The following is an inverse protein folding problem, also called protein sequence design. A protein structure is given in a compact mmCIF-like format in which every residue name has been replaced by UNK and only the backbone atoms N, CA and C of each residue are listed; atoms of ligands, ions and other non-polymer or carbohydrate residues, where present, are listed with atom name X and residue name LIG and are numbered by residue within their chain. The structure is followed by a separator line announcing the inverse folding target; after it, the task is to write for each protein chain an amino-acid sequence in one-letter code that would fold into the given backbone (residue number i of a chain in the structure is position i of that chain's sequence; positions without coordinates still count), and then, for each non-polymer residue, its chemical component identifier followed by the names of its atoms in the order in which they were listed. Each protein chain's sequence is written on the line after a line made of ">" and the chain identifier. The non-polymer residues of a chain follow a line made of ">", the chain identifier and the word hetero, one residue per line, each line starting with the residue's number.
data_IF_105418449269
#
_entry.id   IF_105418449269
#
_cell.length_a   1.000
_cell.length_b   1.000
_cell.length_c   1.000
_cell.angle_alpha   90.00
_cell.angle_beta   90.00
_cell.angle_gamma   90.00
#
_symmetry.space_group_name_H-M   'P 1'
#
loop_
_entity.id
_entity.type
_entity.pdbx_description
1 polymer ?
#
# COMPACT_ATOMS: atom_id res chain seq x y z
N UNK A 1 -11.31 -5.86 -2.78
CA UNK A 1 -10.99 -5.00 -1.48
C UNK A 1 -9.46 -5.65 -1.38
N UNK A 2 -8.50 -4.58 -1.14
CA UNK A 2 -6.86 -5.07 -1.14
C UNK A 2 -7.40 -5.30 0.50
N UNK A 3 -6.53 -6.40 1.52
CA UNK A 3 -6.62 -6.01 2.65
C UNK A 3 -4.80 -5.57 3.13
N UNK A 4 -4.73 -4.23 3.35
CA UNK A 4 -3.44 -3.98 3.38
C UNK A 4 -3.75 -2.98 4.70
N UNK A 5 -2.35 -2.06 5.05
CA UNK A 5 -2.22 -0.99 6.02
C UNK A 5 -1.36 -0.52 5.45
N UNK A 6 -0.90 1.29 5.42
CA UNK A 6 -0.01 1.86 5.19
C UNK A 6 1.54 1.28 5.49
N UNK A 7 1.67 0.60 6.87
CA UNK A 7 2.76 -0.05 7.17
C UNK A 7 3.26 -1.15 6.11
N UNK A 8 2.47 -2.26 6.23
CA UNK A 8 2.47 -2.91 4.85
C UNK A 8 2.41 -2.71 3.99
N UNK A 9 1.92 -1.84 3.56
CA UNK A 9 2.04 -1.38 2.00
C UNK A 9 3.41 -1.32 1.67
N UNK A 10 3.02 -1.77 0.02
CA UNK A 10 4.74 -1.29 -0.61
C UNK A 10 5.20 -0.07 -0.79
N UNK A 11 6.72 0.56 -0.19
CA UNK A 11 7.28 2.01 -0.62
C UNK A 11 7.40 2.15 -2.09
N UNK A 12 6.61 3.35 -2.28
CA UNK A 12 6.50 3.25 -3.04
C UNK A 12 5.11 3.49 -4.24
N UNK A 13 4.40 2.69 -3.40
CA UNK A 13 2.89 2.29 -4.14
C UNK A 13 1.86 3.47 -2.91
N UNK A 14 1.38 3.82 -3.96
CA UNK A 14 -0.40 5.10 -3.18
C UNK A 14 -1.30 4.08 -2.93
N UNK A 15 -1.62 4.21 -1.89
CA UNK A 15 -3.28 3.39 -1.30
C UNK A 15 -4.32 4.18 -1.02
N UNK A 16 -5.26 4.60 -2.06
CA UNK A 16 -6.50 4.94 -1.67
C UNK A 16 -8.02 4.24 -0.97
N UNK A 17 -8.70 4.90 -1.14
CA UNK A 17 -10.20 4.76 -0.57
C UNK A 17 -10.73 4.42 -2.21
N UNK A 18 -12.14 4.29 -1.68
CA UNK A 18 -13.25 3.50 -2.64
C UNK A 18 -13.91 4.47 -3.94
N UNK A 19 -13.55 5.69 -2.78
CA UNK A 19 -13.90 6.84 -3.69
C UNK A 19 -12.73 7.87 -4.38
N UNK A 20 -11.52 6.59 -4.36
CA UNK A 20 -10.15 7.68 -4.59
C UNK A 20 -9.41 8.71 -3.92
N UNK A 21 -9.72 9.11 -2.52
CA UNK A 21 -9.21 9.81 -1.73
C UNK A 21 -7.79 8.85 -1.58
N UNK A 22 -6.64 9.74 -1.64
CA UNK A 22 -5.30 9.32 -1.24
C UNK A 22 -5.28 9.09 0.04
N UNK A 23 -4.96 7.77 0.74
CA UNK A 23 -4.57 7.36 2.29
C UNK A 23 -3.49 7.63 2.74
N UNK A 24 -2.29 7.04 1.66
CA UNK A 24 -0.86 7.03 2.40
C UNK A 24 0.24 6.23 1.43
N UNK A 25 0.58 6.61 1.48
CA UNK A 25 2.31 5.55 0.50
C UNK A 25 2.72 4.23 1.30
N UNK A 26 2.80 3.40 0.79
CA UNK A 26 3.40 2.23 1.52
C UNK A 26 4.68 2.09 2.29
N UNK A 27 5.09 2.05 3.11
CA UNK A 27 5.79 2.20 4.47
C UNK A 27 6.93 1.13 3.95
N UNK A 28 6.72 -0.23 3.28
CA UNK A 28 7.13 -1.77 3.63
C UNK A 28 8.44 -1.31 2.28
N UNK A 29 9.76 -1.25 2.96
CA UNK A 29 10.42 -1.70 2.08
C UNK A 29 10.27 -3.07 1.68
N UNK A 30 10.52 -3.07 0.39
CA UNK A 30 11.01 -4.73 -0.35
C UNK A 30 12.27 -5.25 0.44
N UNK A 31 13.08 -4.56 0.73
CA UNK A 31 14.77 -4.98 0.97
C UNK A 31 14.41 -5.10 2.52
N UNK A 32 13.63 -4.73 3.12
CA UNK A 32 13.89 -4.65 4.43
C UNK A 32 12.14 -4.53 5.60
N UNK A 33 11.82 -5.60 5.21
CA UNK A 33 10.40 -5.66 5.41
C UNK A 33 10.03 -5.09 6.78
N UNK A 34 8.98 -4.48 7.07
CA UNK A 34 8.93 -3.73 8.50
C UNK A 34 7.85 -4.84 8.94
N UNK A 35 7.76 -5.16 9.98
CA UNK A 35 7.45 -5.88 11.28
C UNK A 35 5.77 -5.19 11.28
N UNK A 36 4.75 -4.95 10.26
CA UNK A 36 3.64 -4.31 10.55
C UNK A 36 2.56 -5.16 10.89
N UNK A 37 1.52 -5.01 11.75
CA UNK A 37 0.33 -5.58 11.98
C UNK A 37 -0.42 -5.87 10.82
N UNK A 38 -0.84 -7.24 10.97
CA UNK A 38 -1.67 -7.49 9.62
C UNK A 38 -3.33 -7.10 9.73
N UNK A 39 -3.14 -6.32 10.60
CA UNK A 39 -5.05 -5.26 10.08
C UNK A 39 -4.76 -4.95 9.06
N UNK A 40 -6.25 -4.85 7.83
CA UNK A 40 -6.72 -4.31 6.75
C UNK A 40 -7.23 -3.31 7.62
N UNK A 41 -6.54 -2.02 6.74
CA UNK A 41 -7.13 -0.89 6.77
C UNK A 41 -8.47 -0.67 5.70
N UNK A 42 -9.52 -0.91 6.69
CA UNK A 42 -10.79 -0.31 6.01
C UNK A 42 -10.68 0.82 4.76
N UNK A 43 -10.25 1.71 5.16
CA UNK A 43 -10.19 2.85 4.60
C UNK A 43 -9.23 2.60 2.80
N UNK A 44 -8.73 1.79 3.15
CA UNK A 44 -8.00 1.39 1.51
C UNK A 44 -8.85 0.15 0.75
N UNK A 45 -8.84 0.97 -0.58
CA UNK A 45 -9.83 -0.21 -1.43
C UNK A 45 -8.47 -0.69 -2.60
N UNK A 46 -8.06 0.29 -2.98
CA UNK A 46 -7.29 -0.28 -4.08
C UNK A 46 -5.82 0.35 -4.06
N UNK A 47 -3.85 0.20 -4.44
CA UNK A 47 -3.11 0.89 -4.63
C UNK A 47 -2.78 1.21 -6.45
N UNK A 48 -2.19 2.37 -6.28
CA UNK A 48 -1.54 2.47 -7.63
C UNK A 48 0.09 2.61 -7.53
N UNK A 49 1.03 1.93 -7.77
CA UNK A 49 2.28 1.95 -8.08
C UNK A 49 2.87 2.26 -9.10
N UNK A 50 3.91 2.85 -9.34
CA UNK A 50 4.30 3.39 -10.24
C UNK A 50 4.79 1.93 -11.26
N UNK A 51 3.95 1.90 -12.21
CA UNK A 51 3.99 0.57 -13.10
C UNK A 51 5.02 0.68 -14.15
N UNK A 52 6.02 -0.51 -14.27
CA UNK A 52 6.95 -0.24 -15.67
C UNK A 52 8.32 -0.09 -15.44
N UNK A 53 9.11 -1.18 -15.02
CA UNK A 53 9.49 -2.28 -16.21
C UNK A 53 9.49 -3.75 -15.36
N UNK A 54 8.92 -4.60 -15.73
CA UNK A 54 9.33 -5.81 -15.68
C UNK A 54 10.34 -6.08 -16.71
N UNK A 55 11.68 -6.00 -15.98
CA UNK A 55 12.97 -6.92 -16.91
C UNK A 55 13.44 -7.72 -15.91
#
# INVERSE_FOLDING_TARGET
>A
RICTNCCAGRKGCNYYSADGTFICEGESDPNNPKACPRYCDTRIAYSKCPRSEGN
#
